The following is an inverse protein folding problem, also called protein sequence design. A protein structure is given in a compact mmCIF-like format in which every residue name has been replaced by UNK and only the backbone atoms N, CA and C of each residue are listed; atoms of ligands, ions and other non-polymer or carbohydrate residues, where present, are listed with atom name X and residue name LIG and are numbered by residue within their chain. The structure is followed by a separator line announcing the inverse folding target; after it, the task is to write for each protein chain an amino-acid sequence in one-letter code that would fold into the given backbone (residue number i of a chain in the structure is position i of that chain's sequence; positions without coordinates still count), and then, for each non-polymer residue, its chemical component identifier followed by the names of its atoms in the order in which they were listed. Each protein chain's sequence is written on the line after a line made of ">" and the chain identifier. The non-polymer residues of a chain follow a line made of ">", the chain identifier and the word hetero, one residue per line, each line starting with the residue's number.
data_IF_523991693093
#
_entry.id   IF_523991693093
#
_cell.length_a   1.000
_cell.length_b   1.000
_cell.length_c   1.000
_cell.angle_alpha   90.00
_cell.angle_beta   90.00
_cell.angle_gamma   90.00
#
_symmetry.space_group_name_H-M   'P 1'
#
loop_
_entity.id
_entity.type
_entity.pdbx_description
1 polymer ?
#
# COMPACT_ATOMS: atom_id res chain seq x y z
N UNK A 1 -7.24 -13.23 30.81
CA UNK A 1 -7.84 -13.56 29.51
C UNK A 1 -6.19 -12.78 28.47
N UNK A 2 -5.53 -13.41 27.81
CA UNK A 2 -4.68 -12.73 26.88
C UNK A 2 -5.54 -11.95 25.72
N UNK A 3 -5.50 -11.07 25.82
CA UNK A 3 -6.35 -9.94 24.93
C UNK A 3 -5.40 -9.72 23.56
N UNK A 4 -4.55 -10.70 23.35
CA UNK A 4 -4.00 -10.34 21.99
C UNK A 4 -3.76 -11.31 21.00
N UNK A 5 -4.22 -11.34 20.03
CA UNK A 5 -4.13 -12.28 18.69
C UNK A 5 -2.99 -11.49 17.94
N UNK A 6 -2.35 -12.25 17.48
CA UNK A 6 -0.90 -12.76 16.92
C UNK A 6 -1.20 -13.18 15.08
N UNK A 7 -0.75 -11.99 14.01
CA UNK A 7 -0.49 -12.62 12.90
C UNK A 7 0.58 -12.14 12.48
N UNK A 8 1.36 -13.49 12.52
CA UNK A 8 2.43 -14.03 11.67
C UNK A 8 2.36 -13.95 10.13
N UNK A 9 3.69 -13.62 10.10
CA UNK A 9 4.21 -12.66 8.36
C UNK A 9 3.53 -13.85 7.22
N UNK A 10 4.36 -14.77 7.77
CA UNK A 10 4.13 -16.48 6.81
C UNK A 10 2.66 -16.53 6.62
N UNK A 11 1.23 -15.94 7.48
CA UNK A 11 0.05 -16.27 7.50
C UNK A 11 -0.54 -14.93 6.76
N UNK A 12 -0.12 -14.41 6.35
CA UNK A 12 -0.38 -13.44 5.38
C UNK A 12 -0.97 -14.01 4.24
N UNK A 13 -1.76 -13.05 3.49
CA UNK A 13 -2.33 -13.04 2.10
C UNK A 13 -0.99 -12.62 1.26
N UNK A 14 -1.48 -13.45 0.11
CA UNK A 14 -0.13 -13.67 -0.59
C UNK A 14 -0.75 -12.88 -2.48
N UNK A 15 -0.11 -12.00 -3.51
CA UNK A 15 0.21 -12.73 -4.54
C UNK A 15 1.59 -11.69 -5.10
N UNK A 16 1.79 -12.62 -6.07
CA UNK A 16 2.71 -12.33 -7.26
C UNK A 16 2.02 -12.20 -8.38
N UNK A 17 2.48 -10.71 -8.87
CA UNK A 17 2.29 -10.33 -10.54
C UNK A 17 3.72 -10.28 -11.22
N UNK A 18 4.50 -10.96 -11.28
CA UNK A 18 5.74 -10.91 -11.61
C UNK A 18 6.32 -9.34 -11.10
N UNK A 19 6.15 -8.48 -11.74
CA UNK A 19 6.35 -7.20 -10.90
C UNK A 19 5.91 -6.45 -9.64
N UNK A 20 4.86 -6.82 -9.03
CA UNK A 20 4.44 -6.88 -7.88
C UNK A 20 4.66 -8.38 -6.74
N UNK A 21 4.76 -8.53 -5.89
CA UNK A 21 4.89 -9.17 -4.88
C UNK A 21 4.35 -8.70 -3.38
N UNK A 22 3.42 -8.64 -3.47
CA UNK A 22 2.48 -8.31 -2.17
C UNK A 22 1.93 -9.25 -1.13
N UNK A 23 2.66 -8.51 0.08
CA UNK A 23 1.86 -9.29 1.47
C UNK A 23 0.93 -8.51 2.23
N UNK A 24 -0.65 -9.10 2.73
CA UNK A 24 -2.09 -8.95 2.63
C UNK A 24 -2.15 -9.17 4.58
N UNK A 25 -1.87 -8.19 4.81
CA UNK A 25 -2.49 -8.47 6.12
C UNK A 25 -3.83 -8.35 6.86
N UNK A 26 -4.79 -7.92 6.08
CA UNK A 26 -5.70 -7.95 5.80
C UNK A 26 -6.32 -7.88 4.92
N UNK A 27 -7.50 -8.92 4.14
CA UNK A 27 -8.21 -9.18 3.68
C UNK A 27 -8.56 -7.82 2.25
N UNK A 28 -7.90 -8.28 1.08
CA UNK A 28 -7.52 -7.67 -0.14
C UNK A 28 -7.59 -8.02 -0.95
N UNK A 29 -7.82 -7.33 -2.15
CA UNK A 29 -8.38 -7.94 -4.02
C UNK A 29 -8.91 -9.18 -3.46
N UNK A 30 -8.32 -10.54 -4.14
CA UNK A 30 -8.93 -11.84 -4.27
C UNK A 30 -8.78 -12.82 -3.21
N UNK A 31 -7.83 -12.03 -1.85
CA UNK A 31 -7.03 -12.88 -0.86
C UNK A 31 -8.96 -12.40 0.54
N UNK A 32 -8.66 -13.01 0.64
CA UNK A 32 -10.11 -13.07 1.69
C UNK A 32 -9.73 -14.22 2.89
N UNK A 33 -9.92 -13.75 3.99
CA UNK A 33 -10.11 -13.94 5.11
C UNK A 33 -10.77 -13.39 6.35
N UNK A 34 -12.39 -13.94 6.43
CA UNK A 34 -13.21 -13.18 7.02
C UNK A 34 -13.13 -12.88 8.36
N UNK A 35 -11.80 -13.02 9.02
CA UNK A 35 -11.45 -13.03 10.63
C UNK A 35 -10.42 -11.85 10.43
N UNK A 36 -10.05 -11.55 9.18
CA UNK A 36 -9.13 -10.30 9.09
C UNK A 36 -9.28 -9.48 7.95
N UNK A 37 -10.47 -8.52 8.38
CA UNK A 37 -11.32 -7.79 8.01
C UNK A 37 -10.66 -6.51 7.71
N UNK A 38 -10.16 -6.15 9.22
CA UNK A 38 -9.59 -4.93 9.59
C UNK A 38 -9.71 -4.75 10.96
N UNK A 39 -8.73 -3.71 11.10
CA UNK A 39 -8.58 -3.97 12.93
C UNK A 39 -8.55 -2.43 13.26
N UNK A 40 -9.93 -1.91 13.73
CA UNK A 40 -10.74 -0.48 13.78
C UNK A 40 -10.63 0.20 12.96
N UNK A 41 -10.45 1.25 13.10
CA UNK A 41 -10.03 1.74 11.45
C UNK A 41 -9.09 1.21 9.93
N UNK A 42 -8.15 0.86 10.96
CA UNK A 42 -6.77 0.00 9.77
C UNK A 42 -7.48 -0.96 8.92
N UNK A 43 -7.79 -0.33 7.60
CA UNK A 43 -8.32 -1.55 6.58
C UNK A 43 -7.74 -1.84 5.87
N UNK A 44 -6.32 -1.46 5.61
CA UNK A 44 -5.12 -2.11 4.84
C UNK A 44 -3.88 -2.00 4.95
N UNK A 45 -3.07 -2.97 5.20
CA UNK A 45 -1.76 -2.94 5.55
C UNK A 45 -0.88 -4.16 4.85
N UNK A 46 -0.30 -3.37 3.77
CA UNK A 46 0.18 -4.26 2.42
C UNK A 46 1.82 -3.72 2.75
N UNK A 47 2.51 -5.30 2.23
CA UNK A 47 3.78 -4.53 2.21
C UNK A 47 4.30 -5.33 1.31
N UNK A 48 4.18 -4.49 0.12
CA UNK A 48 4.69 -4.65 -1.24
C UNK A 48 5.94 -4.35 -2.09
N UNK A 49 6.51 -5.07 -2.38
CA UNK A 49 7.82 -5.31 -3.36
C UNK A 49 7.47 -5.07 -4.85
N UNK A 50 8.05 -4.01 -5.14
CA UNK A 50 7.72 -3.41 -6.60
C UNK A 50 9.25 -3.18 -7.64
N UNK A 51 9.37 -4.07 -8.48
CA UNK A 51 9.91 -4.15 -9.53
C UNK A 51 10.57 -2.82 -9.86
N UNK A 52 11.77 -2.82 -10.48
CA UNK A 52 12.04 -1.37 -11.50
C UNK A 52 11.38 -0.71 -12.57
N UNK A 53 11.14 0.62 -12.21
CA UNK A 53 10.30 1.03 -13.12
C UNK A 53 8.78 0.75 -12.70
N UNK A 54 8.21 0.08 -12.21
CA UNK A 54 7.02 -0.69 -12.34
C UNK A 54 5.99 0.05 -11.05
N UNK A 55 4.51 -0.12 -11.29
CA UNK A 55 3.88 0.46 -10.88
C UNK A 55 2.86 0.68 -10.85
N UNK A 56 1.77 0.99 -10.34
CA UNK A 56 0.26 1.34 -10.00
C UNK A 56 0.00 2.29 -11.16
N UNK A 57 -0.62 1.61 -12.26
CA UNK A 57 -1.35 3.10 -13.05
C UNK A 57 -2.19 3.79 -12.32
N UNK A 58 -3.05 4.72 -12.99
CA UNK A 58 -3.72 5.64 -12.83
C UNK A 58 -5.46 4.52 -11.95
N UNK A 59 -5.73 4.46 -11.24
CA UNK A 59 -6.44 4.19 -10.38
C UNK A 59 -7.21 5.33 -9.17
N UNK A 60 -8.90 5.50 -9.36
CA UNK A 60 -9.47 5.99 -8.50
C UNK A 60 -9.43 5.58 -6.61
N UNK A 61 -9.61 6.20 -5.57
CA UNK A 61 -9.73 5.94 -4.52
C UNK A 61 -10.98 7.02 -4.17
N UNK A 62 -11.84 6.70 -3.05
CA UNK A 62 -12.58 7.43 -2.17
C UNK A 62 -12.82 7.20 -0.79
N UNK A 63 -13.35 8.24 -0.14
CA UNK A 63 -13.11 7.93 1.30
C UNK A 63 -12.41 6.61 2.12
N UNK A 64 -10.62 7.46 1.64
CA UNK A 64 -9.91 6.60 2.32
C UNK A 64 -8.82 7.27 2.60
N UNK A 65 -8.15 7.71 3.84
CA UNK A 65 -6.77 8.09 4.47
C UNK A 65 -5.52 6.82 3.43
N UNK A 66 -5.14 7.02 2.87
CA UNK A 66 -3.88 6.51 2.19
C UNK A 66 -2.72 7.16 2.89
N UNK A 67 -1.81 6.09 3.37
CA UNK A 67 -0.17 6.54 3.65
C UNK A 67 0.59 5.33 2.95
N UNK A 68 1.76 6.08 3.11
CA UNK A 68 2.83 5.41 2.36
C UNK A 68 3.70 5.40 2.74
N UNK A 69 4.51 4.35 3.29
CA UNK A 69 5.80 4.34 4.06
C UNK A 69 6.55 3.73 3.14
N UNK A 70 7.59 3.94 2.24
CA UNK A 70 9.10 3.31 1.68
C UNK A 70 9.85 2.90 2.79
N UNK A 71 10.03 1.36 3.11
CA UNK A 71 11.25 0.74 3.76
C UNK A 71 12.61 1.00 2.89
N UNK A 72 12.44 0.58 1.58
CA UNK A 72 13.31 0.37 0.49
C UNK A 72 13.48 1.28 -0.67
N UNK A 73 14.66 1.69 -1.16
CA UNK A 73 13.97 2.57 -2.38
C UNK A 73 13.15 3.51 -2.28
N UNK A 74 11.96 3.89 -3.33
CA UNK A 74 11.24 4.98 -3.32
C UNK A 74 9.89 4.63 -4.03
N UNK A 75 8.96 5.74 -3.66
CA UNK A 75 7.92 5.57 -5.16
C UNK A 75 7.27 7.13 -5.23
N UNK A 76 7.49 7.06 -6.84
CA UNK A 76 6.93 8.19 -6.90
C UNK A 76 5.26 8.50 -7.01
N UNK A 77 5.02 9.37 -6.53
CA UNK A 77 3.11 9.75 -6.59
C UNK A 77 2.86 10.32 -7.56
N UNK A 78 2.00 10.32 -8.20
CA UNK A 78 1.20 11.76 -9.30
C UNK A 78 -0.35 11.51 -8.82
N UNK A 79 -1.22 12.57 -8.50
CA UNK A 79 -2.50 12.67 -8.47
C UNK A 79 -2.98 13.89 -9.64
N UNK A 80 -4.67 13.32 -9.30
CA UNK A 80 -5.30 14.07 -10.11
C UNK A 80 -5.47 15.64 -9.56
N UNK A 81 -4.83 16.12 -8.42
CA UNK A 81 -4.85 17.91 -8.02
C UNK A 81 -3.71 18.36 -8.93
N UNK A 82 -3.10 17.41 -9.73
CA UNK A 82 -1.62 17.57 -10.11
C UNK A 82 -0.25 17.71 -9.31
N UNK A 83 -0.25 17.11 -7.87
CA UNK A 83 0.46 16.98 -7.51
C UNK A 83 1.76 15.87 -7.92
N UNK A 84 2.94 16.01 -7.63
CA UNK A 84 3.79 15.04 -7.42
C UNK A 84 4.90 15.27 -6.92
N UNK A 85 5.27 14.03 -6.40
CA UNK A 85 6.25 13.89 -5.40
C UNK A 85 7.18 12.13 -5.49
N UNK A 86 8.17 11.89 -5.03
CA UNK A 86 9.01 11.11 -4.61
C UNK A 86 9.33 10.68 -3.77
N UNK A 87 8.79 9.71 -2.77
CA UNK A 87 8.96 9.33 -1.40
C UNK A 87 9.85 8.38 -1.40
N UNK A 88 10.85 8.86 -0.46
CA UNK A 88 12.33 8.18 -0.31
C UNK A 88 12.02 7.00 1.00
N UNK A 89 12.83 5.88 1.22
CA UNK A 89 12.68 5.39 2.58
C UNK A 89 13.13 6.46 3.62
N UNK A 90 12.67 6.20 4.67
CA UNK A 90 12.64 7.11 6.21
C UNK A 90 11.67 8.42 6.21
N UNK A 91 10.87 8.35 4.74
CA UNK A 91 9.80 9.30 4.68
C UNK A 91 8.36 8.81 4.76
N UNK A 92 7.08 9.40 5.25
CA UNK A 92 5.54 8.86 5.30
C UNK A 92 5.26 10.14 4.02
N UNK A 93 4.49 9.22 3.50
CA UNK A 93 3.29 10.22 2.73
C UNK A 93 2.17 10.11 3.03
N UNK A 94 1.18 10.84 3.35
CA UNK A 94 -0.56 10.93 3.49
C UNK A 94 -1.15 11.63 2.42
N UNK A 95 -2.39 10.51 1.83
CA UNK A 95 -3.40 11.25 1.20
C UNK A 95 -4.84 11.11 1.42
N UNK A 96 -5.54 12.10 1.44
CA UNK A 96 -6.59 12.35 2.22
C UNK A 96 -7.38 12.40 1.02
N UNK A 97 -8.07 11.23 0.59
CA UNK A 97 -9.00 10.92 -0.72
C UNK A 97 -10.48 11.76 -0.57
N UNK A 98 -10.98 11.59 0.27
CA UNK A 98 -12.06 12.87 0.37
C UNK A 98 -13.04 11.92 -0.51
N UNK A 99 -13.86 12.93 -1.11
CA UNK A 99 -14.94 12.78 -2.10
C UNK A 99 -14.81 11.95 -3.89
N UNK A 100 -13.24 12.06 -3.62
CA UNK A 100 -12.68 11.20 -4.77
C UNK A 100 -11.22 11.51 -5.16
N UNK A 101 -10.37 10.85 -5.02
CA UNK A 101 -9.24 11.28 -5.76
C UNK A 101 -8.58 10.02 -6.87
N UNK A 102 -7.95 10.61 -8.35
CA UNK A 102 -7.24 9.38 -8.79
C UNK A 102 -5.61 10.03 -8.84
N UNK A 103 -4.99 8.25 -8.55
CA UNK A 103 -3.51 8.34 -8.55
C UNK A 103 -2.88 7.54 -8.93
N UNK A 104 -1.78 7.71 -9.55
CA UNK A 104 -0.56 6.84 -9.83
C UNK A 104 0.85 6.48 -8.93
N UNK A 105 1.43 5.37 -9.18
CA UNK A 105 2.44 5.16 -7.55
C UNK A 105 3.65 4.20 -8.68
N UNK A 106 4.82 4.51 -8.73
CA UNK A 106 5.56 4.11 -9.88
C UNK A 106 7.23 4.03 -8.92
N UNK A 107 7.37 3.11 -8.66
CA UNK A 107 9.18 2.89 -8.46
C UNK A 107 10.08 3.71 -9.40
N UNK A 108 10.78 5.09 -9.41
CA UNK A 108 11.38 5.65 -10.00
C UNK A 108 12.38 4.95 -10.94
N UNK A 109 13.19 4.20 -9.86
CA UNK A 109 14.16 3.82 -10.21
C UNK A 109 14.29 2.52 -11.10
N UNK A 110 15.26 2.51 -12.38
CA UNK A 110 15.14 1.35 -12.97
C UNK A 110 15.91 0.21 -13.15
N UNK A 111 16.71 0.33 -11.83
CA UNK A 111 18.35 -0.61 -11.69
C UNK A 111 17.94 -1.59 -10.19
N UNK A 112 16.56 -1.16 -9.19
CA UNK A 112 16.16 -1.56 -8.44
C UNK A 112 15.06 -1.95 -7.56
N UNK A 113 14.15 -2.64 -6.90
CA UNK A 113 13.15 -2.71 -6.55
C UNK A 113 12.84 -1.67 -5.01
N UNK A 114 11.49 -1.34 -5.05
CA UNK A 114 11.10 -0.80 -3.86
C UNK A 114 10.45 -1.45 -3.08
N UNK A 115 10.44 -1.58 -2.01
CA UNK A 115 9.83 -2.17 -0.74
C UNK A 115 8.84 -0.82 -0.45
N UNK A 116 7.47 -1.01 -0.31
CA UNK A 116 7.15 0.09 0.69
C UNK A 116 5.77 -0.87 1.46
N UNK A 117 5.36 -0.09 2.32
CA UNK A 117 3.89 -0.29 3.32
C UNK A 117 2.92 0.82 2.24
N UNK A 118 1.99 -0.05 2.30
CA UNK A 118 0.71 0.66 2.26
C UNK A 118 -0.18 0.81 2.97
N UNK A 119 -0.75 1.53 3.72
CA UNK A 119 -1.83 1.71 4.99
C UNK A 119 -2.57 2.59 4.97
N UNK A 120 -3.93 1.97 4.54
CA UNK A 120 -5.58 2.55 4.82
C UNK A 120 -6.22 2.41 6.31
N UNK A 121 -6.82 3.85 6.06
CA UNK A 121 -7.71 3.74 7.05
C UNK A 121 -9.08 4.55 7.13
N UNK A 122 -10.33 4.06 7.34
CA UNK A 122 -11.21 4.36 7.33
C UNK A 122 -11.31 6.09 7.84
N UNK A 123 -11.86 6.98 7.17
CA UNK A 123 -11.63 8.36 7.73
C UNK A 123 -13.00 8.62 8.73
#
# INVERSE_FOLDING_TARGET
>A
MNNMVIHRANERGTADHGWLQANFSFSFANWYDPTRMHFGVLRVMNDDIIAAGKGFGTHPHDNMEIITIPLKGALQHKDSMGNTSIVHAGDVQVMSAGTGIQHSEFNPYSDRDANTLQIWLFP
#
